data_IF_176300715788
#
_entry.id   IF_176300715788
#
_cell.length_a   1.000
_cell.length_b   1.000
_cell.length_c   1.000
_cell.angle_alpha   90.00
_cell.angle_beta   90.00
_cell.angle_gamma   90.00
#
_symmetry.space_group_name_H-M   'P 1'
#
loop_
_entity.id
_entity.type
_entity.pdbx_description
1 polymer ?
#
# COMPACT_ATOMS: atom_id res chain seq x y z
N UNK A 1 -15.56 -16.35 -43.54
CA UNK A 1 -13.90 -16.15 -42.78
C UNK A 1 -14.94 -15.41 -41.49
N UNK A 2 -14.30 -15.94 -40.56
CA UNK A 2 -15.06 -15.55 -39.30
C UNK A 2 -14.22 -14.57 -38.55
N UNK A 3 -14.75 -12.92 -38.80
CA UNK A 3 -13.75 -12.14 -37.97
C UNK A 3 -14.42 -12.13 -36.81
N UNK A 4 -13.15 -12.47 -36.05
CA UNK A 4 -13.18 -12.73 -34.72
C UNK A 4 -12.86 -11.33 -34.03
N UNK A 5 -14.15 -10.70 -34.06
CA UNK A 5 -14.33 -9.25 -33.05
C UNK A 5 -13.91 -9.29 -31.79
N UNK A 6 -12.75 -8.52 -31.86
CA UNK A 6 -11.63 -8.36 -30.97
C UNK A 6 -12.86 -8.51 -29.87
N UNK A 7 -12.50 -8.95 -28.47
CA UNK A 7 -14.08 -9.11 -27.21
C UNK A 7 -13.32 -7.41 -26.85
N UNK A 8 -15.07 -7.11 -27.26
CA UNK A 8 -15.35 -5.72 -26.45
C UNK A 8 -14.74 -5.70 -24.54
N UNK A 9 -13.63 -4.93 -24.49
CA UNK A 9 -13.25 -4.59 -23.19
C UNK A 9 -13.53 -3.46 -22.94
N UNK A 10 -14.23 -2.86 -21.75
CA UNK A 10 -14.40 -1.11 -21.28
C UNK A 10 -12.57 -0.74 -20.70
N UNK A 11 -12.69 -1.72 -20.28
CA UNK A 11 -10.83 -1.71 -19.22
C UNK A 11 -9.59 -2.06 -20.38
N UNK A 12 -9.64 -2.36 -21.71
CA UNK A 12 -8.42 -2.35 -22.75
C UNK A 12 -7.71 -1.58 -22.35
N UNK A 13 -7.96 -0.33 -21.84
CA UNK A 13 -6.80 1.13 -21.83
C UNK A 13 -6.60 1.63 -19.58
N UNK A 14 -6.78 0.37 -19.31
CA UNK A 14 -6.51 0.55 -18.06
C UNK A 14 -5.48 0.31 -17.41
N UNK A 15 -4.43 1.49 -16.89
CA UNK A 15 -2.94 1.19 -16.88
C UNK A 15 -2.73 2.07 -15.03
N UNK A 16 -1.74 1.50 -14.68
CA UNK A 16 -1.21 2.05 -13.37
C UNK A 16 -0.53 3.55 -13.75
N UNK A 17 -0.95 4.35 -13.02
CA UNK A 17 -0.05 5.65 -12.75
C UNK A 17 0.70 5.70 -11.64
N UNK A 18 2.29 5.30 -11.01
CA UNK A 18 3.01 5.34 -10.28
C UNK A 18 3.09 7.01 -9.27
N UNK A 19 2.62 7.05 -8.50
CA UNK A 19 2.87 8.64 -7.55
C UNK A 19 4.29 8.87 -7.40
N UNK A 20 4.32 9.96 -7.77
CA UNK A 20 6.08 10.56 -7.57
C UNK A 20 6.60 10.49 -5.90
N UNK A 21 8.15 10.16 -6.62
CA UNK A 21 8.31 9.52 -5.26
C UNK A 21 8.13 11.14 -3.86
N UNK A 22 8.07 11.86 -4.21
CA UNK A 22 7.77 13.11 -3.23
C UNK A 22 6.37 12.66 -2.21
N UNK A 23 5.77 11.74 -3.42
CA UNK A 23 4.19 11.54 -2.37
C UNK A 23 4.28 10.08 -1.59
N UNK A 24 5.54 9.38 -2.04
CA UNK A 24 5.30 8.30 -1.30
C UNK A 24 5.60 8.07 0.20
N UNK A 25 5.35 7.53 0.81
CA UNK A 25 5.53 7.28 2.41
C UNK A 25 7.07 6.51 2.11
N UNK A 26 7.93 7.12 2.94
CA UNK A 26 9.44 6.40 3.10
C UNK A 26 9.48 6.08 4.76
N UNK A 27 10.73 5.41 4.98
CA UNK A 27 11.24 5.03 6.35
C UNK A 27 10.37 3.86 6.91
N UNK A 28 9.48 3.23 6.20
CA UNK A 28 8.39 2.27 6.66
C UNK A 28 9.63 1.23 7.36
N UNK A 29 9.73 0.86 8.34
CA UNK A 29 10.78 -0.68 8.30
C UNK A 29 9.39 -2.27 8.27
N UNK A 30 8.92 -2.56 7.39
CA UNK A 30 8.16 -3.55 6.70
C UNK A 30 8.79 -4.57 7.22
N UNK A 31 8.28 -5.78 8.00
CA UNK A 31 8.50 -6.79 8.43
C UNK A 31 8.73 -7.99 7.35
N UNK A 32 9.93 -8.93 7.78
CA UNK A 32 10.63 -9.40 6.58
C UNK A 32 9.98 -11.38 6.84
N UNK A 33 8.52 -11.03 7.56
CA UNK A 33 8.03 -12.14 8.19
C UNK A 33 6.71 -12.49 7.25
N UNK A 34 6.61 -13.64 5.60
CA UNK A 34 6.46 -13.58 5.29
C UNK A 34 5.49 -14.67 5.09
N UNK A 35 4.61 -15.20 6.43
CA UNK A 35 3.32 -15.47 5.82
C UNK A 35 1.93 -15.31 5.69
N UNK A 36 1.64 -15.48 4.62
CA UNK A 36 0.43 -15.04 3.53
C UNK A 36 0.30 -13.80 3.64
N UNK A 37 0.10 -12.91 4.24
CA UNK A 37 -0.59 -12.04 4.76
C UNK A 37 -0.15 -10.16 3.98
N UNK A 38 -1.41 -9.90 3.61
CA UNK A 38 -1.08 -8.90 3.28
C UNK A 38 -0.37 -7.43 3.95
N UNK A 39 0.58 -6.70 3.51
CA UNK A 39 1.28 -6.62 4.44
C UNK A 39 0.67 -5.12 4.68
N UNK A 40 0.02 -4.82 4.04
CA UNK A 40 -0.89 -3.22 4.38
C UNK A 40 -2.14 -3.28 4.06
N UNK A 41 -2.85 -2.72 4.57
CA UNK A 41 -4.79 -2.16 4.72
C UNK A 41 -4.48 -1.06 4.38
N UNK A 42 -5.80 -0.39 4.18
CA UNK A 42 -6.12 0.93 3.07
C UNK A 42 -7.66 1.35 3.36
N UNK A 43 -7.96 2.53 4.19
CA UNK A 43 -8.88 2.90 4.02
C UNK A 43 -8.72 4.60 3.31
N UNK A 44 -10.12 5.13 2.98
CA UNK A 44 -9.51 6.07 2.39
C UNK A 44 -8.81 7.77 3.44
N UNK A 45 -8.94 7.55 4.96
CA UNK A 45 -8.32 8.25 5.66
C UNK A 45 -6.63 7.75 6.66
N UNK A 46 -6.73 6.32 6.16
CA UNK A 46 -5.56 5.66 6.90
C UNK A 46 -5.13 4.45 6.07
N UNK A 47 -3.97 4.36 6.36
CA UNK A 47 -2.77 2.91 5.55
C UNK A 47 -2.34 2.23 7.19
N UNK A 48 -2.62 0.97 7.22
CA UNK A 48 -1.77 0.22 8.00
C UNK A 48 -0.74 -0.60 7.69
N UNK A 49 0.09 -1.02 7.75
CA UNK A 49 1.32 -1.53 7.63
C UNK A 49 1.74 -2.52 8.79
N UNK A 50 2.22 -3.61 8.17
CA UNK A 50 2.70 -5.09 9.28
C UNK A 50 4.60 -4.45 9.92
N UNK A 51 4.76 -4.25 10.76
CA UNK A 51 6.36 -3.75 10.88
C UNK A 51 7.41 -4.71 11.59
N UNK A 52 8.44 -3.96 11.30
CA UNK A 52 9.33 -5.35 12.20
C UNK A 52 9.50 -5.27 13.39
N UNK A 53 9.09 -6.34 14.20
CA UNK A 53 9.56 -6.16 15.55
C UNK A 53 8.57 -7.24 16.21
N UNK A 54 9.02 -7.60 17.75
CA UNK A 54 8.27 -8.97 18.15
C UNK A 54 6.74 -8.86 18.64
N UNK A 55 5.93 -9.83 18.81
CA UNK A 55 4.63 -9.78 18.91
C UNK A 55 4.04 -8.98 17.50
N UNK A 56 3.98 -9.00 16.35
CA UNK A 56 3.72 -8.78 15.40
C UNK A 56 2.65 -7.24 15.29
N UNK A 57 4.23 -6.00 15.51
CA UNK A 57 3.40 -5.05 15.72
C UNK A 57 3.43 -4.83 14.70
N UNK A 58 2.20 -3.24 14.01
CA UNK A 58 1.76 -2.44 13.13
C UNK A 58 2.10 -1.00 13.62
N UNK A 59 1.60 -0.06 11.90
CA UNK A 59 1.91 1.00 12.11
C UNK A 59 0.42 1.74 11.01
N UNK A 60 0.25 2.52 12.19
CA UNK A 60 -1.46 3.35 11.37
C UNK A 60 -0.58 4.77 10.86
N UNK A 61 -1.33 4.81 9.66
CA UNK A 61 -0.59 6.49 8.75
C UNK A 61 -1.52 7.08 8.18
N UNK A 62 -2.31 8.62 8.78
CA UNK A 62 -2.69 9.10 7.73
C UNK A 62 -2.69 9.23 6.42
N UNK A 63 -3.44 8.95 5.18
CA UNK A 63 -3.78 9.09 3.85
C UNK A 63 -2.84 10.62 3.44
N UNK A 64 -3.34 11.37 3.94
CA UNK A 64 -2.84 12.86 4.20
C UNK A 64 -1.56 12.83 4.34
N UNK A 65 -0.44 12.25 5.29
CA UNK A 65 0.79 12.35 5.50
C UNK A 65 1.84 11.69 4.61
N UNK A 66 1.66 12.80 3.59
CA UNK A 66 2.94 11.40 2.43
C UNK A 66 4.44 11.71 2.95
N UNK A 67 4.93 12.88 3.96
CA UNK A 67 6.23 12.65 4.10
C UNK A 67 6.46 12.37 5.59
N UNK A 68 7.94 11.75 5.97
CA UNK A 68 9.13 11.00 6.87
C UNK A 68 7.62 10.57 8.03
N UNK A 69 7.85 9.54 7.97
CA UNK A 69 6.98 8.88 9.46
C UNK A 69 8.15 9.35 10.77
N UNK A 70 7.96 10.29 10.95
CA UNK A 70 8.48 10.45 12.55
C UNK A 70 8.21 9.52 13.61
N UNK A 71 9.02 8.75 14.23
CA UNK A 71 9.06 7.71 15.40
C UNK A 71 7.69 7.99 16.21
N UNK A 72 7.02 8.76 16.11
CA UNK A 72 5.61 8.85 17.20
C UNK A 72 4.14 8.57 16.22
N UNK A 73 4.33 7.90 15.76
CA UNK A 73 3.01 7.72 14.92
C UNK A 73 2.43 6.44 16.03
N UNK A 74 1.39 6.28 17.20
CA UNK A 74 0.84 5.18 17.32
C UNK A 74 0.84 3.59 17.47
N UNK A 75 1.80 3.30 17.60
CA UNK A 75 1.31 1.62 17.82
C UNK A 75 0.89 1.81 19.12
N UNK A 76 -0.29 0.87 18.17
CA UNK A 76 -1.35 0.02 19.12
C UNK A 76 -0.71 -1.20 19.45
N UNK A 77 -0.33 -1.54 21.10
CA UNK A 77 0.34 -2.71 21.30
C UNK A 77 -1.30 -3.75 21.74
#
# INVERSE_FOLDING_TARGET
>A
MSVNIVRQSKFRHVFCKPVKHEQCMSDIRITEITWESLFCAVNPKFIAIIVKGSGGPFQVVPVTKTMLIRRGLVSFH
#
